data_IF_207213446436
#
_entry.id   IF_207213446436
#
_cell.length_a   1.000
_cell.length_b   1.000
_cell.length_c   1.000
_cell.angle_alpha   90.00
_cell.angle_beta   90.00
_cell.angle_gamma   90.00
#
_symmetry.space_group_name_H-M   'P 1'
#
loop_
_entity.id
_entity.type
_entity.pdbx_description
1 polymer ?
#
# COMPACT_ATOMS: atom_id res chain seq x y z
N UNK A 1 15.44 53.03 40.52
CA UNK A 1 13.90 51.77 40.80
C UNK A 1 14.85 50.51 41.06
N UNK A 2 15.26 50.38 42.72
CA UNK A 2 15.91 49.02 43.00
C UNK A 2 14.79 47.88 43.29
N UNK A 3 14.55 47.00 42.94
CA UNK A 3 14.42 45.69 43.58
C UNK A 3 15.00 44.29 43.58
N UNK A 4 14.73 44.41 44.42
CA UNK A 4 15.67 42.90 44.93
C UNK A 4 14.84 41.62 44.50
N UNK A 5 14.96 40.50 44.26
CA UNK A 5 15.76 39.48 45.07
C UNK A 5 14.61 38.72 45.44
N UNK A 6 14.62 37.00 44.58
CA UNK A 6 14.06 36.14 44.90
C UNK A 6 14.97 34.64 45.27
N UNK A 7 15.17 34.39 46.29
CA UNK A 7 15.64 33.08 46.62
C UNK A 7 15.84 32.01 46.18
N UNK A 8 16.67 31.15 45.87
CA UNK A 8 16.89 29.36 45.82
C UNK A 8 16.04 28.99 47.21
N UNK A 9 15.66 27.73 46.78
CA UNK A 9 15.16 26.95 47.91
C UNK A 9 15.37 25.44 47.09
N UNK A 10 16.03 24.69 47.71
CA UNK A 10 16.36 23.30 47.28
C UNK A 10 15.18 22.28 48.35
N UNK A 11 14.19 21.95 47.58
CA UNK A 11 12.96 20.97 47.47
C UNK A 11 13.88 19.63 47.00
N UNK A 12 14.71 18.88 48.23
CA UNK A 12 14.64 17.32 47.71
C UNK A 12 13.35 16.65 47.81
N UNK A 13 12.88 15.85 47.47
CA UNK A 13 12.16 14.47 47.39
C UNK A 13 12.74 13.64 46.24
N UNK A 14 13.40 12.50 46.76
CA UNK A 14 13.94 10.88 46.76
C UNK A 14 12.82 10.84 45.58
N UNK A 15 13.09 10.26 44.15
CA UNK A 15 12.64 9.06 43.59
C UNK A 15 13.85 8.16 43.76
N UNK A 16 13.48 7.17 44.50
CA UNK A 16 13.81 5.71 44.41
C UNK A 16 14.17 5.31 43.28
N UNK A 17 15.46 4.86 43.15
CA UNK A 17 15.78 4.31 41.74
C UNK A 17 14.83 2.95 42.03
N UNK A 18 14.51 2.47 40.91
CA UNK A 18 13.57 0.82 40.42
C UNK A 18 15.06 0.61 40.26
N UNK A 19 15.55 -0.67 41.10
CA UNK A 19 16.86 -1.89 40.88
C UNK A 19 16.49 -2.28 39.41
N UNK A 20 17.83 -1.74 38.75
CA UNK A 20 18.53 -2.78 36.97
C UNK A 20 18.87 -3.89 37.95
N UNK A 21 17.95 -4.88 37.97
CA UNK A 21 18.23 -6.15 38.02
C UNK A 21 18.43 -6.81 36.28
N UNK A 22 19.70 -6.75 36.90
CA UNK A 22 20.34 -7.31 35.87
C UNK A 22 20.33 -8.74 35.15
N UNK A 23 18.97 -9.03 34.50
CA UNK A 23 18.93 -10.54 34.32
C UNK A 23 19.71 -10.69 32.99
N UNK A 24 20.54 -11.36 33.13
CA UNK A 24 21.24 -11.51 31.67
C UNK A 24 20.58 -13.31 31.16
N UNK A 25 19.67 -13.35 31.03
CA UNK A 25 18.70 -13.20 30.07
C UNK A 25 19.14 -13.40 29.02
N UNK A 26 20.26 -13.91 28.42
CA UNK A 26 20.31 -14.31 26.80
C UNK A 26 18.96 -15.23 26.43
N UNK A 27 18.14 -14.30 25.51
CA UNK A 27 16.82 -14.76 24.51
C UNK A 27 18.06 -15.22 23.66
N UNK A 28 17.73 -17.19 23.99
CA UNK A 28 17.95 -18.06 22.93
C UNK A 28 17.38 -17.71 21.95
N UNK A 29 17.42 -17.21 20.73
CA UNK A 29 16.29 -16.82 19.57
C UNK A 29 16.42 -18.27 19.32
N UNK A 30 15.86 -18.80 19.37
CA UNK A 30 15.12 -20.05 18.98
C UNK A 30 14.90 -20.36 17.25
N UNK A 31 15.71 -21.39 16.42
CA UNK A 31 15.87 -21.98 15.65
C UNK A 31 14.52 -21.55 14.84
N UNK A 32 13.58 -22.03 15.34
CA UNK A 32 12.01 -21.32 14.97
C UNK A 32 11.78 -20.47 13.76
N UNK A 33 12.57 -19.14 14.24
CA UNK A 33 12.62 -17.98 13.74
C UNK A 33 12.95 -17.77 12.29
N UNK A 34 13.60 -18.76 11.44
CA UNK A 34 14.46 -19.09 10.18
C UNK A 34 13.43 -19.55 9.65
N UNK A 35 12.92 -20.69 10.32
CA UNK A 35 12.09 -21.71 9.37
C UNK A 35 10.19 -20.80 9.33
N UNK A 36 10.03 -19.52 9.80
CA UNK A 36 8.96 -18.94 10.37
C UNK A 36 8.87 -18.42 8.65
N UNK A 37 9.89 -17.68 8.46
CA UNK A 37 10.58 -16.74 7.55
C UNK A 37 10.55 -17.51 6.06
N UNK A 38 10.40 -18.89 5.98
CA UNK A 38 10.41 -19.79 4.73
C UNK A 38 9.29 -20.13 4.52
N UNK A 39 7.97 -20.70 5.46
CA UNK A 39 6.51 -20.65 5.47
C UNK A 39 5.81 -19.74 4.78
N UNK A 40 6.10 -18.26 5.96
CA UNK A 40 5.74 -17.22 5.00
C UNK A 40 5.85 -16.76 3.40
N UNK A 41 6.86 -17.12 3.19
CA UNK A 41 7.70 -16.94 1.77
C UNK A 41 7.02 -17.99 0.78
N UNK A 42 6.88 -19.25 1.26
CA UNK A 42 6.27 -20.19 0.24
C UNK A 42 5.08 -20.12 0.24
N UNK A 43 4.37 -19.61 1.11
CA UNK A 43 2.51 -19.59 1.57
C UNK A 43 2.41 -18.84 -0.14
N UNK A 44 3.12 -17.31 0.06
CA UNK A 44 2.83 -16.32 -0.35
C UNK A 44 3.54 -16.62 -2.51
N UNK A 45 4.25 -17.81 -2.59
CA UNK A 45 4.81 -18.67 -3.67
C UNK A 45 3.71 -19.22 -4.17
N UNK A 46 3.21 -19.96 -3.46
CA UNK A 46 2.05 -21.26 -3.39
C UNK A 46 0.91 -20.65 -4.19
N UNK A 47 0.34 -19.31 -3.63
CA UNK A 47 -0.94 -18.15 -4.02
C UNK A 47 -0.90 -17.97 -5.43
N UNK A 48 0.11 -17.27 -5.91
CA UNK A 48 1.00 -16.93 -6.99
C UNK A 48 0.93 -18.26 -8.14
N UNK A 49 0.72 -19.42 -7.56
CA UNK A 49 1.27 -20.51 -8.48
C UNK A 49 -0.27 -21.42 -8.67
N UNK A 50 -0.84 -21.46 -7.80
CA UNK A 50 -2.40 -21.60 -8.01
C UNK A 50 -3.42 -20.70 -8.56
N UNK A 51 -3.24 -19.33 -8.58
CA UNK A 51 -3.52 -18.60 -9.62
C UNK A 51 -3.27 -18.70 -11.05
N UNK A 52 -2.20 -18.92 -11.29
CA UNK A 52 -1.50 -19.12 -12.57
C UNK A 52 -1.94 -20.38 -13.18
N UNK A 53 -2.46 -21.80 -12.30
CA UNK A 53 -2.57 -22.75 -12.84
C UNK A 53 -4.05 -23.24 -13.41
N UNK A 54 -4.98 -22.01 -12.49
CA UNK A 54 -6.55 -21.89 -12.59
C UNK A 54 -7.17 -21.48 -14.09
N UNK A 55 -6.35 -21.04 -15.07
CA UNK A 55 -6.57 -20.21 -15.86
C UNK A 55 -7.88 -19.32 -15.97
N UNK A 56 -7.96 -18.58 -14.22
CA UNK A 56 -8.79 -17.22 -14.35
C UNK A 56 -7.79 -16.34 -15.16
N UNK A 57 -8.42 -16.07 -16.35
CA UNK A 57 -8.45 -15.01 -17.29
C UNK A 57 -8.62 -13.55 -17.08
N UNK A 58 -9.68 -13.50 -16.31
CA UNK A 58 -9.57 -12.38 -15.37
C UNK A 58 -8.80 -11.35 -14.56
N UNK A 59 -7.69 -10.13 -14.89
CA UNK A 59 -7.27 -9.65 -14.90
C UNK A 59 -7.72 -9.19 -13.15
N UNK A 60 -8.85 -9.09 -12.64
CA UNK A 60 -9.80 -8.95 -11.38
C UNK A 60 -9.61 -9.79 -10.10
N UNK A 61 -9.08 -10.79 -10.82
CA UNK A 61 -8.92 -11.97 -9.89
C UNK A 61 -7.28 -12.04 -9.09
N UNK A 62 -6.39 -11.51 -9.88
CA UNK A 62 -4.90 -11.70 -9.83
C UNK A 62 -4.51 -10.78 -8.18
N UNK A 63 -5.14 -9.48 -8.46
CA UNK A 63 -4.79 -8.93 -7.25
C UNK A 63 -6.11 -8.83 -5.73
N UNK A 64 -6.91 -9.22 -5.85
CA UNK A 64 -7.57 -9.85 -4.49
C UNK A 64 -6.82 -11.43 -4.12
N UNK A 65 -6.38 -12.12 -5.00
CA UNK A 65 -5.98 -13.41 -4.12
C UNK A 65 -4.17 -13.22 -4.31
N UNK A 66 -3.82 -11.89 -4.67
CA UNK A 66 -1.97 -11.21 -4.40
C UNK A 66 -2.50 -10.52 -2.54
N UNK A 67 -3.65 -10.02 -2.87
CA UNK A 67 -3.95 -9.31 -1.85
C UNK A 67 -3.99 -10.52 -0.20
N UNK A 68 -4.71 -11.56 -0.70
CA UNK A 68 -5.32 -12.85 0.36
C UNK A 68 -4.20 -13.16 0.93
N UNK A 69 -3.38 -14.11 -0.21
CA UNK A 69 -1.91 -14.34 0.39
C UNK A 69 -0.86 -13.84 1.50
N UNK A 70 -0.74 -12.62 0.62
CA UNK A 70 -0.01 -11.52 1.91
C UNK A 70 -0.49 -11.52 3.05
N UNK A 71 -1.47 -10.86 2.77
CA UNK A 71 -2.49 -10.66 4.73
C UNK A 71 -2.23 -12.72 5.08
N UNK A 72 -2.17 -13.38 4.05
CA UNK A 72 -2.42 -14.62 4.88
C UNK A 72 -1.17 -15.19 5.58
N UNK A 73 0.21 -14.66 4.82
CA UNK A 73 1.68 -14.65 5.42
C UNK A 73 1.59 -14.14 6.49
N UNK A 74 1.34 -12.87 6.51
CA UNK A 74 1.37 -11.66 7.72
C UNK A 74 0.78 -12.29 8.84
N UNK A 75 -0.79 -12.66 8.78
CA UNK A 75 -1.27 -13.17 9.97
C UNK A 75 -0.71 -14.69 10.22
N UNK A 76 -0.35 -15.02 9.60
CA UNK A 76 0.11 -16.77 9.91
C UNK A 76 1.88 -16.64 11.13
N UNK A 77 2.45 -15.90 10.39
CA UNK A 77 3.78 -15.34 11.01
C UNK A 77 3.69 -14.51 11.71
N UNK A 78 2.43 -13.29 12.34
CA UNK A 78 2.37 -13.03 13.82
C UNK A 78 1.24 -13.59 14.46
N UNK A 79 0.53 -14.10 14.28
CA UNK A 79 -0.03 -15.48 15.17
C UNK A 79 0.69 -16.61 15.52
N UNK A 80 1.96 -16.90 15.06
CA UNK A 80 2.92 -17.87 15.62
C UNK A 80 3.97 -17.35 16.55
N UNK A 81 4.05 -16.22 16.40
CA UNK A 81 5.49 -15.46 17.40
C UNK A 81 4.43 -14.72 18.80
N UNK A 82 3.20 -14.64 18.71
CA UNK A 82 2.48 -14.52 19.87
C UNK A 82 2.36 -15.07 20.93
N UNK A 83 3.06 -15.12 22.15
CA UNK A 83 2.38 -15.93 23.76
C UNK A 83 1.22 -15.60 23.93
N UNK A 84 0.30 -16.05 24.65
CA UNK A 84 -0.87 -16.15 25.21
C UNK A 84 -1.18 -14.72 25.54
N UNK A 85 -0.27 -13.76 26.21
CA UNK A 85 -0.48 -12.66 27.12
C UNK A 85 -0.52 -11.75 26.25
N UNK A 86 -0.11 -11.70 24.92
CA UNK A 86 0.03 -10.56 23.58
C UNK A 86 -0.89 -10.44 22.56
N UNK A 87 -1.79 -11.62 22.70
CA UNK A 87 -2.91 -11.84 21.56
C UNK A 87 -4.02 -10.85 21.17
N UNK A 88 -4.41 -9.91 22.35
CA UNK A 88 -4.82 -8.51 22.31
C UNK A 88 -4.47 -7.60 21.26
N UNK A 89 -2.79 -7.83 21.69
CA UNK A 89 -2.50 -6.12 20.66
C UNK A 89 -2.17 -6.55 19.48
N UNK A 90 -1.71 -8.30 19.41
CA UNK A 90 -1.36 -9.01 17.90
C UNK A 90 -2.88 -8.87 17.68
N UNK A 91 -3.71 -9.06 16.91
CA UNK A 91 -4.94 -9.24 16.87
C UNK A 91 -5.47 -7.61 16.23
N UNK A 92 -5.37 -6.79 16.91
CA UNK A 92 -5.38 -5.54 16.77
C UNK A 92 -4.39 -4.86 15.58
N UNK A 93 -3.51 -5.27 15.42
CA UNK A 93 -2.17 -4.68 14.73
C UNK A 93 -2.88 -5.09 13.46
N UNK A 94 -3.13 -6.60 13.57
CA UNK A 94 -3.37 -7.55 12.10
C UNK A 94 -4.67 -6.90 11.84
N UNK A 95 -5.87 -6.75 12.29
CA UNK A 95 -6.57 -5.98 11.78
C UNK A 95 -6.96 -4.92 11.35
N UNK A 96 -5.81 -4.16 12.18
CA UNK A 96 -6.08 -2.49 11.42
C UNK A 96 -4.88 -2.41 10.15
N UNK A 97 -3.67 -3.46 10.02
CA UNK A 97 -2.73 -3.70 8.98
C UNK A 97 -3.79 -4.28 7.73
N UNK A 98 -5.12 -5.51 7.74
CA UNK A 98 -5.74 -6.23 7.17
C UNK A 98 -6.77 -4.70 6.56
N UNK A 99 -7.45 -4.36 7.42
CA UNK A 99 -8.31 -3.37 6.97
C UNK A 99 -7.66 -2.33 6.03
N UNK A 100 -6.31 -2.14 6.31
CA UNK A 100 -5.35 -0.66 5.67
C UNK A 100 -5.28 -1.70 4.28
N UNK A 101 -4.60 -2.74 4.07
CA UNK A 101 -4.60 -3.01 2.54
C UNK A 101 -5.98 -3.50 1.95
N UNK A 102 -6.92 -4.14 2.47
CA UNK A 102 -8.18 -3.81 1.99
C UNK A 102 -8.95 -2.53 1.49
N UNK A 103 -8.24 -1.23 1.90
CA UNK A 103 -8.96 -0.18 2.05
C UNK A 103 -7.86 0.30 0.59
N UNK A 104 -7.02 -0.07 0.68
CA UNK A 104 -5.91 0.78 -0.77
C UNK A 104 -6.20 0.06 -1.62
N UNK A 105 -6.76 -1.33 -2.15
CA UNK A 105 -6.99 -2.68 -2.95
C UNK A 105 -8.34 -1.98 -3.58
N UNK A 106 -9.02 -1.55 -2.48
CA UNK A 106 -10.54 -1.00 -2.95
C UNK A 106 -10.72 0.39 -3.59
N UNK A 107 -9.89 1.16 -2.89
CA UNK A 107 -9.40 2.65 -3.24
C UNK A 107 -8.70 2.52 -4.67
N UNK A 108 -7.79 1.63 -5.21
CA UNK A 108 -7.27 1.25 -6.52
C UNK A 108 -8.05 1.03 -7.13
N UNK A 109 -8.99 0.10 -6.63
CA UNK A 109 -9.87 -0.59 -8.12
C UNK A 109 -11.22 -0.01 -8.47
N UNK A 110 -11.70 0.90 -7.68
CA UNK A 110 -12.94 1.59 -7.41
C UNK A 110 -12.29 2.99 -8.60
N UNK A 111 -11.12 3.58 -7.94
CA UNK A 111 -10.57 4.84 -8.62
C UNK A 111 -9.66 5.09 -9.89
N UNK A 112 -8.94 3.81 -10.12
CA UNK A 112 -7.31 3.32 -11.16
C UNK A 112 -8.38 3.64 -12.55
N UNK A 113 -9.11 3.58 -12.64
CA UNK A 113 -9.17 3.91 -14.43
C UNK A 113 -10.28 4.76 -14.91
N UNK A 114 -10.84 5.65 -13.61
CA UNK A 114 -10.98 7.34 -13.74
C UNK A 114 -9.73 8.13 -13.70
N UNK A 115 -9.03 7.71 -12.71
CA UNK A 115 -7.33 8.60 -12.60
C UNK A 115 -6.53 8.22 -14.32
N UNK A 116 -6.59 6.77 -14.79
CA UNK A 116 -6.12 7.23 -15.54
C UNK A 116 -6.81 7.89 -16.50
N UNK A 117 -8.22 7.96 -16.57
CA UNK A 117 -8.52 9.01 -18.11
C UNK A 117 -8.17 10.47 -17.40
N UNK A 118 -8.41 10.58 -16.01
CA UNK A 118 -7.73 12.17 -15.95
C UNK A 118 -6.69 12.20 -16.47
N UNK A 119 -5.67 11.33 -16.21
CA UNK A 119 -4.07 11.45 -16.71
C UNK A 119 -3.94 11.49 -18.13
N UNK A 120 -4.45 10.28 -18.63
CA UNK A 120 -3.98 10.47 -20.20
C UNK A 120 -5.28 10.39 -20.75
N UNK A 121 -6.57 10.96 -20.85
CA UNK A 121 -7.58 11.00 -21.36
C UNK A 121 -8.28 10.40 -22.51
N UNK A 122 -7.54 8.99 -22.07
CA UNK A 122 -7.61 7.98 -22.78
C UNK A 122 -9.40 7.45 -23.13
N UNK A 123 -10.07 8.06 -22.07
CA UNK A 123 -11.61 7.37 -22.23
C UNK A 123 -11.94 6.51 -21.23
N UNK A 124 -11.33 5.97 -20.46
CA UNK A 124 -11.70 5.54 -19.21
C UNK A 124 -12.46 5.66 -18.31
N UNK A 125 -13.99 4.62 -17.98
CA UNK A 125 -14.47 5.16 -16.99
C UNK A 125 -14.74 4.61 -15.79
N UNK A 126 -16.12 4.77 -14.88
CA UNK A 126 -15.83 3.85 -13.75
C UNK A 126 -16.02 2.62 -14.11
N UNK A 127 -15.15 1.67 -13.15
CA UNK A 127 -15.48 -0.12 -13.36
C UNK A 127 -16.94 -0.72 -13.47
N UNK A 128 -18.02 -0.03 -12.55
CA UNK A 128 -19.56 0.04 -12.93
C UNK A 128 -20.20 0.50 -13.77
N UNK A 129 -19.21 1.46 -14.84
CA UNK A 129 -19.63 2.29 -15.96
C UNK A 129 -18.92 1.65 -17.30
N UNK A 130 -18.42 0.81 -17.36
CA UNK A 130 -17.63 0.02 -18.65
C UNK A 130 -16.43 0.28 -18.77
N UNK A 131 -15.71 0.43 -17.25
CA UNK A 131 -14.63 0.34 -17.19
C UNK A 131 -12.91 0.77 -17.86
N UNK A 132 -12.89 -0.06 -19.15
CA UNK A 132 -11.81 0.11 -19.96
C UNK A 132 -12.40 0.10 -21.31
N UNK A 133 -13.55 -0.29 -21.26
CA UNK A 133 -14.14 -0.78 -22.77
C UNK A 133 -14.48 0.15 -23.97
N UNK A 134 -14.04 1.74 -23.35
CA UNK A 134 -13.93 2.98 -24.27
C UNK A 134 -12.79 3.18 -24.31
N UNK A 135 -11.47 2.53 -24.19
CA UNK A 135 -10.61 3.11 -23.85
C UNK A 135 -9.85 3.29 -25.39
N UNK A 136 -8.92 4.35 -25.25
CA UNK A 136 -7.92 4.38 -26.71
C UNK A 136 -7.34 3.03 -26.78
N UNK A 137 -6.92 2.15 -25.99
CA UNK A 137 -5.79 0.56 -25.83
C UNK A 137 -6.69 0.17 -27.26
N UNK A 138 -7.82 0.43 -27.51
CA UNK A 138 -8.95 -0.89 -28.03
C UNK A 138 -8.85 -0.20 -29.78
N UNK A 139 -8.08 1.41 -29.76
CA UNK A 139 -8.08 1.30 -31.30
C UNK A 139 -6.72 0.88 -31.91
N UNK A 140 -7.67 0.56 -33.59
CA UNK A 140 -6.49 -0.33 -34.44
C UNK A 140 -5.55 0.49 -35.12
N UNK A 141 -5.44 2.21 -35.03
CA UNK A 141 -4.62 2.66 -35.28
C UNK A 141 -4.34 3.77 -34.63
N UNK A 142 -3.57 4.89 -34.59
CA UNK A 142 -3.09 6.06 -33.41
C UNK A 142 -2.45 6.02 -31.91
N UNK A 143 -2.77 6.69 -31.46
CA UNK A 143 -1.75 6.35 -29.89
C UNK A 143 -2.66 6.03 -28.96
N UNK A 144 -2.07 4.92 -28.21
CA UNK A 144 -3.05 4.24 -26.95
C UNK A 144 -2.29 4.17 -25.89
N UNK A 145 -3.31 4.76 -25.29
CA UNK A 145 -2.88 5.08 -23.58
C UNK A 145 -1.47 4.01 -23.22
N UNK A 146 -0.61 4.33 -22.41
CA UNK A 146 1.11 3.81 -22.51
C UNK A 146 0.59 3.34 -21.34
N UNK A 147 -0.08 3.73 -20.00
CA UNK A 147 -0.65 2.85 -19.05
C UNK A 147 -1.53 1.86 -19.30
N UNK A 148 -2.40 1.42 -19.85
CA UNK A 148 -2.92 0.36 -20.68
C UNK A 148 -2.06 -0.57 -21.21
N UNK A 149 -1.31 0.02 -22.45
CA UNK A 149 -0.45 -0.60 -22.79
C UNK A 149 0.74 -1.27 -22.21
N UNK A 150 0.90 -0.86 -21.21
CA UNK A 150 2.35 -0.65 -20.41
C UNK A 150 2.47 -3.13 -20.62
N UNK A 151 3.81 -3.02 -20.47
CA UNK A 151 4.28 -4.15 -20.89
C UNK A 151 4.31 -4.81 -19.50
N UNK A 152 4.40 -6.04 -19.65
CA UNK A 152 4.04 -6.91 -18.38
C UNK A 152 5.15 -6.41 -16.75
N UNK A 153 6.58 -6.11 -17.70
CA UNK A 153 7.81 -5.92 -16.98
C UNK A 153 7.31 -4.52 -16.33
N UNK A 154 6.42 -3.96 -16.41
CA UNK A 154 6.11 -2.26 -16.26
C UNK A 154 5.29 -2.39 -15.50
N UNK A 155 3.97 -3.23 -15.43
CA UNK A 155 2.82 -3.17 -14.74
C UNK A 155 2.41 -3.50 -13.69
N UNK A 156 3.70 -3.96 -12.56
CA UNK A 156 4.21 -3.47 -11.35
C UNK A 156 4.09 -2.25 -10.81
N UNK A 157 4.40 -1.03 -12.07
CA UNK A 157 4.71 0.46 -11.55
C UNK A 157 3.24 0.94 -11.59
N UNK A 158 2.34 0.10 -11.78
CA UNK A 158 0.70 0.84 -12.24
C UNK A 158 -0.14 -0.04 -10.77
N UNK A 159 0.40 -0.39 -10.25
CA UNK A 159 -0.32 -1.67 -9.89
C UNK A 159 0.69 -1.99 -8.36
N UNK A 160 1.67 -2.88 -8.48
CA UNK A 160 1.65 -3.01 -6.88
C UNK A 160 2.67 -1.45 -6.05
N UNK A 161 3.48 -0.85 -6.89
CA UNK A 161 4.33 -0.18 -6.51
C UNK A 161 3.69 1.23 -5.77
N UNK A 162 1.76 1.23 -6.46
CA UNK A 162 1.16 2.13 -6.03
C UNK A 162 0.38 1.78 -4.54
N UNK A 163 0.08 0.32 -4.32
CA UNK A 163 -0.57 0.17 -3.27
C UNK A 163 0.59 0.24 -2.37
N UNK A 164 2.23 -0.49 -2.82
CA UNK A 164 3.16 -0.27 -1.70
C UNK A 164 3.21 0.79 -0.91
N UNK A 165 3.19 2.30 -1.79
CA UNK A 165 3.66 3.58 -1.36
C UNK A 165 2.51 3.77 -0.51
N UNK A 166 1.13 3.50 -0.50
CA UNK A 166 -0.13 3.94 0.32
C UNK A 166 -0.08 3.07 0.91
N UNK A 167 0.41 2.11 1.82
CA UNK A 167 0.74 0.97 2.87
C UNK A 167 2.06 1.71 3.27
N UNK A 168 2.89 2.27 2.95
CA UNK A 168 4.19 2.73 3.72
C UNK A 168 3.67 4.19 4.25
N UNK A 169 2.83 5.12 3.46
CA UNK A 169 2.68 6.57 3.69
C UNK A 169 0.93 5.78 5.13
N UNK A 170 0.27 5.20 5.31
CA UNK A 170 -0.19 4.69 6.02
C UNK A 170 0.71 4.52 6.94
N UNK A 171 1.49 3.66 7.09
CA UNK A 171 1.95 2.95 8.19
C UNK A 171 3.11 4.09 9.21
N UNK A 172 3.64 5.10 7.88
CA UNK A 172 4.48 6.14 8.74
C UNK A 172 3.55 7.32 9.75
N UNK A 173 2.63 7.84 8.63
CA UNK A 173 1.45 8.21 9.39
C UNK A 173 0.77 7.81 11.04
N UNK A 174 0.56 6.46 10.93
CA UNK A 174 0.21 5.63 11.96
C UNK A 174 1.52 5.76 13.03
N UNK A 175 2.60 5.62 12.55
CA UNK A 175 4.32 5.31 13.30
C UNK A 175 3.96 6.99 14.32
N UNK A 176 3.76 7.78 13.46
CA UNK A 176 3.88 9.40 13.86
C UNK A 176 2.72 9.99 14.95
N UNK A 177 2.07 8.55 15.39
CA UNK A 177 0.55 9.13 15.65
C UNK A 177 0.04 10.09 15.51
N UNK A 178 -0.11 10.10 14.03
CA UNK A 178 -1.49 10.36 13.50
C UNK A 178 -2.70 9.77 13.36
N UNK A 179 -3.82 11.08 14.41
CA UNK A 179 -5.34 10.85 14.51
C UNK A 179 -5.71 9.52 13.32
N UNK A 180 -6.45 8.81 14.19
CA UNK A 180 -7.20 7.83 13.04
C UNK A 180 -8.19 8.24 12.25
N UNK A 181 -8.89 9.11 12.82
CA UNK A 181 -9.75 9.92 11.43
C UNK A 181 -9.09 10.23 9.60
N UNK A 182 -7.59 10.59 10.25
CA UNK A 182 -6.99 11.60 9.39
C UNK A 182 -6.01 10.44 8.55
N UNK A 183 -5.85 8.93 8.92
CA UNK A 183 -5.08 8.14 8.57
C UNK A 183 -5.69 7.35 7.33
N UNK A 184 -6.85 7.31 6.91
CA UNK A 184 -6.98 7.20 5.66
C UNK A 184 -6.69 8.36 4.21
N UNK A 185 -6.68 9.17 4.77
CA UNK A 185 -5.91 10.19 3.63
C UNK A 185 -4.81 9.82 3.57
N UNK A 186 -3.75 9.70 3.95
CA UNK A 186 -2.21 9.75 3.47
C UNK A 186 -2.42 8.28 2.19
N UNK A 187 -3.04 7.16 2.63
CA UNK A 187 -3.32 6.43 0.86
C UNK A 187 -4.03 6.99 0.03
N UNK A 188 -4.57 7.56 -0.04
CA UNK A 188 -5.06 8.67 -1.09
C UNK A 188 -4.60 9.82 -1.80
N UNK A 189 -3.38 10.51 -1.04
CA UNK A 189 -2.93 11.09 -1.37
C UNK A 189 -1.42 10.45 -2.03
N UNK A 190 -0.69 9.28 -1.66
CA UNK A 190 0.32 8.65 -1.94
C UNK A 190 -0.03 8.06 -3.31
N UNK A 191 -1.67 7.40 -3.63
CA UNK A 191 -1.89 6.99 -4.82
C UNK A 191 -1.86 8.26 -5.92
N UNK A 192 -2.24 9.19 -5.69
CA UNK A 192 -2.50 10.17 -6.27
C UNK A 192 -1.20 10.74 -6.96
N UNK A 193 -0.11 11.19 -6.16
CA UNK A 193 1.25 11.61 -5.93
C UNK A 193 2.20 10.48 -6.84
N UNK A 194 2.08 9.14 -6.54
CA UNK A 194 2.48 8.16 -7.55
C UNK A 194 2.03 7.81 -8.53
N UNK A 195 1.24 8.02 -8.97
CA UNK A 195 0.16 7.66 -10.10
C UNK A 195 0.59 8.56 -11.14
N UNK A 196 0.15 10.09 -10.54
CA UNK A 196 1.00 11.52 -11.30
C UNK A 196 2.46 11.20 -11.90
N UNK A 197 3.19 10.62 -11.26
CA UNK A 197 4.66 10.60 -11.14
C UNK A 197 4.74 9.26 -11.91
N UNK A 198 4.08 8.41 -12.13
CA UNK A 198 4.63 7.40 -12.78
C UNK A 198 3.78 7.88 -14.13
N UNK A 199 2.31 8.42 -14.41
CA UNK A 199 2.03 9.12 -15.64
C UNK A 199 3.15 9.39 -16.13
N UNK A 200 3.47 10.42 -15.83
CA UNK A 200 4.83 11.80 -16.31
C UNK A 200 5.54 10.90 -17.15
N UNK A 201 5.91 9.58 -16.02
CA UNK A 201 7.23 8.66 -16.89
C UNK A 201 6.92 8.25 -18.14
N UNK A 202 5.57 8.10 -17.74
CA UNK A 202 5.49 7.31 -18.92
C UNK A 202 4.58 8.15 -20.28
N UNK A 203 4.16 9.64 -19.95
CA UNK A 203 4.38 10.50 -21.11
C UNK A 203 5.67 10.87 -21.39
N UNK A 204 7.00 10.80 -20.98
CA UNK A 204 8.50 11.56 -21.34
C UNK A 204 8.72 10.13 -22.08
N UNK A 205 8.23 8.78 -21.68
CA UNK A 205 8.85 8.06 -22.55
C UNK A 205 8.00 7.31 -23.73
N UNK A 206 7.48 8.11 -24.23
CA UNK A 206 6.54 7.33 -25.01
C UNK A 206 6.03 8.59 -25.78
N UNK A 207 5.96 9.74 -25.60
CA UNK A 207 5.42 11.12 -26.29
C UNK A 207 4.15 11.36 -26.32
N UNK A 208 3.57 10.39 -25.63
CA UNK A 208 2.06 10.37 -25.20
C UNK A 208 1.18 11.40 -25.80
N UNK A 209 0.52 12.57 -26.61
CA UNK A 209 0.18 13.64 -26.64
C UNK A 209 -1.39 14.26 -26.03
N UNK A 210 -1.95 13.18 -24.91
CA UNK A 210 -2.95 13.39 -24.53
C UNK A 210 -2.87 13.52 -22.80
N UNK A 211 -1.22 13.58 -22.43
CA UNK A 211 -1.02 14.17 -20.65
C UNK A 211 -1.88 15.47 -20.26
N UNK A 212 -2.72 14.89 -19.49
CA UNK A 212 -3.55 16.13 -18.41
C UNK A 212 -4.03 17.19 -19.77
N UNK A 213 -3.85 17.57 -20.73
CA UNK A 213 -3.97 18.15 -22.06
C UNK A 213 -4.28 18.08 -23.02
N UNK A 214 -5.52 18.40 -23.90
CA UNK A 214 -5.81 17.94 -25.25
C UNK A 214 -7.56 17.48 -25.20
N UNK A 215 -7.50 17.00 -26.29
CA UNK A 215 -9.55 16.51 -26.20
C UNK A 215 -8.97 15.08 -25.70
N UNK A 216 -10.46 14.70 -25.40
CA UNK A 216 -10.65 13.17 -24.74
C UNK A 216 -10.24 12.18 -26.39
N UNK A 217 -9.57 11.41 -26.48
CA UNK A 217 -8.97 10.19 -26.95
C UNK A 217 -9.35 8.84 -26.84
N UNK A 218 -10.82 8.61 -27.13
CA UNK A 218 -11.25 7.31 -26.58
C UNK A 218 -11.78 6.19 -28.23
N UNK A 219 -11.98 4.93 -27.88
CA UNK A 219 -12.35 3.98 -28.27
C UNK A 219 -12.78 5.12 -29.99
N UNK A 220 -12.24 4.52 -30.78
CA UNK A 220 -13.04 4.98 -32.03
C UNK A 220 -13.32 6.73 -33.06
N UNK A 221 -12.18 7.20 -31.99
CA UNK A 221 -12.78 8.65 -32.19
C UNK A 221 -11.16 8.69 -33.03
N UNK A 222 -11.91 9.98 -34.09
CA UNK A 222 -10.74 10.01 -35.27
C UNK A 222 -9.53 10.83 -35.20
#
# INVERSE_FOLDING_TARGET
VQADGFLFGPSSLGFASPGQGNDGSVTARTPWSRWLSLAVATSAGAGLGLIKHLDLQGMQFYSAALAGTTLGAVLSGRLLQCSCTHFRACGRQTLELTAAVFGCEVLQLVFHNKYCNLIFRCNCAWEWSGGWDNCNVHNSSGPKCSWCVARHYLSWTTDCLVLAMMLLAFSEAKARGVHVLLLPIFPVVAFLLVGLVVGACFKVATGYPYFLTGPLHGKDMP
#
